data_IF_865258032347
#
_entry.id   IF_865258032347
#
_cell.length_a   1.000
_cell.length_b   1.000
_cell.length_c   1.000
_cell.angle_alpha   90.00
_cell.angle_beta   90.00
_cell.angle_gamma   90.00
#
_symmetry.space_group_name_H-M   'P 1'
#
loop_
_entity.id
_entity.type
_entity.pdbx_description
1 polymer ?
#
# COMPACT_ATOMS: atom_id res chain seq x y z
N UNK A 1 40.40 96.35 1.94
CA UNK A 1 39.71 95.56 0.31
C UNK A 1 39.16 94.19 0.35
N UNK A 2 38.02 94.13 -0.06
CA UNK A 2 37.74 92.80 0.69
C UNK A 2 37.36 92.11 -0.63
N UNK A 3 37.30 90.64 -0.41
CA UNK A 3 36.73 89.18 -1.58
C UNK A 3 36.78 88.17 -0.25
N UNK A 4 35.14 87.89 -0.87
CA UNK A 4 33.99 87.15 0.06
C UNK A 4 34.17 85.63 -0.06
N UNK A 5 34.25 85.00 1.28
CA UNK A 5 34.09 83.48 1.28
C UNK A 5 32.51 83.13 1.10
N UNK A 6 32.05 81.94 0.35
CA UNK A 6 31.17 81.67 0.16
C UNK A 6 30.58 80.51 1.09
N UNK A 7 29.47 80.79 1.64
CA UNK A 7 28.63 80.20 2.90
C UNK A 7 28.19 78.68 2.80
N UNK A 8 28.78 78.05 3.26
CA UNK A 8 27.88 76.34 3.27
C UNK A 8 26.49 76.60 3.79
N UNK A 9 25.84 75.93 3.00
CA UNK A 9 24.16 76.27 3.35
C UNK A 9 23.94 74.50 3.57
N UNK A 10 23.26 74.74 4.92
CA UNK A 10 23.18 73.26 5.68
C UNK A 10 21.03 72.73 5.61
N UNK A 11 21.25 72.15 4.76
CA UNK A 11 20.31 71.74 3.94
C UNK A 11 19.53 71.07 5.28
N UNK A 12 18.02 71.40 5.57
CA UNK A 12 16.86 70.27 6.71
C UNK A 12 16.93 69.26 6.62
N UNK A 13 16.94 68.36 7.87
CA UNK A 13 16.89 66.73 7.87
C UNK A 13 16.16 66.62 7.24
N UNK A 14 14.65 66.78 7.15
CA UNK A 14 13.21 66.03 6.35
C UNK A 14 13.66 65.97 5.00
N UNK A 15 14.34 66.65 3.99
CA UNK A 15 14.98 66.37 2.71
C UNK A 15 15.52 65.49 2.74
N UNK A 16 16.60 64.87 3.42
CA UNK A 16 17.66 64.08 3.28
C UNK A 16 16.94 62.62 3.75
N UNK A 17 15.64 62.56 4.79
CA UNK A 17 14.79 61.23 4.07
C UNK A 17 13.89 61.17 3.59
N UNK A 18 13.82 62.45 2.96
CA UNK A 18 12.49 61.88 1.44
C UNK A 18 13.27 61.25 0.37
N UNK A 19 14.64 62.20 0.05
CA UNK A 19 15.51 61.54 -1.03
C UNK A 19 16.15 60.51 -0.52
N UNK A 20 15.69 59.88 0.33
CA UNK A 20 16.78 58.50 0.66
C UNK A 20 15.45 57.41 0.44
N UNK A 21 14.23 58.03 0.94
CA UNK A 21 12.88 57.15 0.45
C UNK A 21 12.61 56.97 -1.08
N UNK A 22 13.30 57.87 -2.18
CA UNK A 22 12.57 58.27 -3.32
C UNK A 22 13.79 57.33 -3.72
N UNK A 23 15.20 57.41 -3.55
CA UNK A 23 15.94 56.46 -3.77
C UNK A 23 16.14 54.27 -3.82
N UNK A 24 15.10 54.33 -2.54
CA UNK A 24 15.09 53.05 -2.33
C UNK A 24 13.81 52.39 -2.76
N UNK A 25 12.92 53.47 -3.60
CA UNK A 25 11.79 52.77 -4.17
C UNK A 25 11.80 53.09 -5.52
N UNK A 26 12.62 53.34 -6.32
CA UNK A 26 13.53 53.42 -7.85
C UNK A 26 14.36 52.17 -7.84
N UNK A 27 15.03 51.46 -6.90
CA UNK A 27 16.29 50.36 -6.71
C UNK A 27 15.18 49.01 -6.74
N UNK A 28 14.01 49.12 -6.48
CA UNK A 28 12.85 47.83 -6.81
C UNK A 28 12.47 48.30 -7.81
N UNK A 29 12.30 48.75 -8.65
CA UNK A 29 11.64 48.45 -10.13
C UNK A 29 13.03 48.29 -11.29
N UNK A 30 13.99 48.54 -10.63
CA UNK A 30 15.32 47.85 -12.04
C UNK A 30 16.13 46.53 -11.92
N UNK A 31 14.92 45.48 -11.09
CA UNK A 31 15.58 43.61 -11.06
C UNK A 31 14.56 43.01 -11.46
N UNK A 32 13.43 43.24 -12.21
CA UNK A 32 12.46 42.23 -12.57
C UNK A 32 13.04 42.25 -14.17
N UNK A 33 14.07 42.12 -14.49
CA UNK A 33 14.35 40.94 -15.65
C UNK A 33 13.53 39.42 -15.44
N UNK A 34 12.86 38.87 -17.13
CA UNK A 34 12.49 37.96 -17.16
C UNK A 34 13.03 36.81 -16.69
N UNK A 35 13.34 36.58 -15.17
CA UNK A 35 13.88 35.08 -14.68
C UNK A 35 12.33 34.26 -14.65
N UNK A 36 11.91 33.86 -15.68
CA UNK A 36 11.45 32.98 -15.80
C UNK A 36 11.42 31.88 -14.72
N UNK A 37 10.74 31.51 -13.42
CA UNK A 37 10.78 30.97 -12.86
C UNK A 37 10.23 29.81 -13.19
N UNK A 38 11.18 28.70 -13.79
CA UNK A 38 10.31 27.55 -14.09
C UNK A 38 10.22 27.41 -12.77
N UNK A 39 9.11 26.70 -12.64
CA UNK A 39 8.31 26.20 -11.76
C UNK A 39 8.66 24.87 -12.21
N UNK A 40 9.69 24.03 -11.61
CA UNK A 40 9.86 23.16 -11.67
C UNK A 40 8.72 22.42 -10.94
N UNK A 41 7.80 21.92 -11.23
CA UNK A 41 6.65 21.37 -10.29
C UNK A 41 7.14 20.03 -10.63
N UNK A 42 8.21 19.90 -9.47
CA UNK A 42 8.24 18.47 -8.63
C UNK A 42 7.03 17.72 -8.64
N UNK A 43 6.81 17.41 -10.23
CA UNK A 43 5.56 16.49 -9.86
C UNK A 43 6.64 15.34 -9.11
N UNK A 44 6.42 15.28 -7.99
CA UNK A 44 6.01 13.93 -7.04
C UNK A 44 5.26 12.83 -8.24
N UNK A 45 6.07 12.10 -8.62
CA UNK A 45 5.46 10.92 -9.70
C UNK A 45 3.61 10.52 -8.78
N UNK A 46 2.72 10.93 -8.74
CA UNK A 46 1.63 10.87 -8.52
C UNK A 46 1.20 9.10 -9.30
N UNK A 47 1.07 8.19 -8.17
CA UNK A 47 1.10 7.02 -8.88
C UNK A 47 -0.30 7.00 -9.26
N UNK A 48 -0.08 7.20 -10.68
CA UNK A 48 -0.97 7.37 -11.66
C UNK A 48 -2.35 6.24 -10.90
N UNK A 49 -3.33 7.29 -10.65
CA UNK A 49 -4.62 6.43 -10.05
C UNK A 49 -5.58 5.61 -10.10
N UNK A 50 -5.19 4.94 -11.99
CA UNK A 50 -5.61 4.07 -12.77
C UNK A 50 -5.88 3.24 -12.39
N UNK A 51 -4.73 2.52 -11.19
CA UNK A 51 -4.43 0.75 -11.45
C UNK A 51 -4.76 0.52 -9.42
N UNK A 52 -6.26 1.13 -8.95
CA UNK A 52 -6.34 0.80 -7.25
C UNK A 52 -7.13 -0.41 -7.50
N UNK A 53 -7.04 -1.25 -6.73
CA UNK A 53 -8.21 -2.43 -5.98
C UNK A 53 -9.33 -1.56 -5.45
N UNK A 54 -10.17 -1.47 -5.79
CA UNK A 54 -11.88 -1.16 -5.32
C UNK A 54 -12.06 -2.53 -4.45
N UNK A 55 -12.77 -2.60 -3.02
CA UNK A 55 -13.06 -3.67 -2.35
C UNK A 55 -14.80 -3.54 -2.14
N UNK A 56 -15.36 -4.30 -3.05
CA UNK A 56 -16.68 -4.11 -2.81
C UNK A 56 -17.38 -5.14 -1.80
N UNK A 57 -16.54 -6.20 -2.08
CA UNK A 57 -17.61 -7.65 -1.38
C UNK A 57 -16.89 -7.75 0.06
N UNK A 58 -15.94 -8.13 0.19
CA UNK A 58 -15.78 -8.08 1.80
C UNK A 58 -15.61 -7.09 2.64
N UNK A 59 -16.15 -7.72 4.01
CA UNK A 59 -16.75 -6.85 4.98
C UNK A 59 -15.61 -6.51 5.55
N UNK A 60 -14.77 -7.58 6.16
CA UNK A 60 -13.43 -6.64 7.06
C UNK A 60 -11.99 -6.30 6.63
N UNK A 61 -12.63 -5.74 4.92
CA UNK A 61 -11.26 -4.94 4.31
C UNK A 61 -11.77 -3.93 3.39
N UNK A 62 -10.99 -3.13 4.21
CA UNK A 62 -11.24 -1.36 2.99
C UNK A 62 -9.68 -0.85 3.14
N UNK A 63 -9.76 -0.74 1.74
CA UNK A 63 -8.88 0.22 0.92
C UNK A 63 -8.62 1.70 0.92
N UNK A 64 -7.67 2.30 1.17
CA UNK A 64 -7.93 4.19 0.67
C UNK A 64 -6.38 4.73 0.16
N UNK A 65 -6.36 5.01 -0.58
CA UNK A 65 -5.64 5.73 -1.47
C UNK A 65 -4.92 7.31 -0.91
N UNK A 66 -3.88 7.39 -0.53
CA UNK A 66 -3.28 8.69 -0.73
C UNK A 66 -2.60 9.01 -2.13
N UNK A 67 -1.74 10.22 -1.93
CA UNK A 67 -1.12 10.60 -3.19
C UNK A 67 0.27 9.79 -3.18
N UNK A 68 1.28 9.66 -1.91
CA UNK A 68 2.19 8.48 -2.07
C UNK A 68 2.43 7.62 -0.85
N UNK A 69 0.99 7.14 -0.20
CA UNK A 69 0.80 5.96 0.74
C UNK A 69 -0.59 5.59 0.59
N UNK A 70 -0.85 4.26 0.52
CA UNK A 70 -2.31 3.20 0.57
C UNK A 70 -2.31 3.09 2.25
N UNK A 71 -3.85 2.94 2.69
CA UNK A 71 -4.01 2.26 3.91
C UNK A 71 -4.95 1.26 3.93
N UNK A 72 -4.78 -0.22 4.52
CA UNK A 72 -5.48 -0.99 4.28
C UNK A 72 -6.27 -1.07 5.96
N UNK A 73 -7.36 -0.69 6.08
CA UNK A 73 -8.65 -1.16 7.40
C UNK A 73 -8.56 -2.61 7.83
N UNK A 74 -8.56 -3.29 8.93
CA UNK A 74 -8.80 -4.32 8.97
C UNK A 74 -9.66 -4.91 9.65
N UNK A 75 -11.17 -4.83 9.64
CA UNK A 75 -12.00 -5.46 10.08
C UNK A 75 -11.67 -6.57 11.46
N UNK A 76 -10.97 -7.16 10.85
CA UNK A 76 -11.19 -8.82 11.91
C UNK A 76 -9.94 -8.18 13.38
N UNK A 77 -8.49 -7.56 12.50
CA UNK A 77 -7.97 -7.28 14.18
C UNK A 77 -8.07 -5.58 14.44
N UNK A 78 -8.56 -4.96 13.78
CA UNK A 78 -9.19 -3.85 14.07
C UNK A 78 -7.88 -2.66 13.94
N UNK A 79 -6.79 -3.35 13.12
CA UNK A 79 -5.98 -2.33 12.76
C UNK A 79 -5.77 -1.68 11.63
N UNK A 80 -5.03 -0.26 11.21
CA UNK A 80 -4.67 0.19 9.98
C UNK A 80 -3.30 -0.12 9.67
N UNK A 81 -3.35 -0.53 8.43
CA UNK A 81 -1.85 -0.84 8.13
C UNK A 81 -1.58 0.66 6.68
N UNK A 82 -0.36 1.21 7.57
CA UNK A 82 0.12 2.41 6.60
C UNK A 82 0.86 2.04 5.70
N UNK A 83 0.52 1.82 4.23
CA UNK A 83 1.78 1.34 3.36
C UNK A 83 2.43 2.74 2.51
N UNK A 84 3.51 2.49 3.10
CA UNK A 84 4.08 3.65 1.89
C UNK A 84 5.48 3.72 0.75
N UNK A 85 4.72 3.93 -0.34
CA UNK A 85 5.88 3.75 -1.21
C UNK A 85 7.35 4.05 -0.83
N UNK A 86 8.49 3.11 -1.11
CA UNK A 86 10.03 2.71 -0.93
C UNK A 86 10.32 3.89 -1.22
N UNK A 87 10.23 4.57 -2.79
CA UNK A 87 10.70 5.95 -3.46
C UNK A 87 10.15 7.45 -2.86
N UNK A 88 9.12 7.13 -1.86
CA UNK A 88 8.61 8.33 -1.32
C UNK A 88 9.58 8.56 0.44
N UNK A 89 10.02 10.19 0.67
CA UNK A 89 10.41 10.65 1.47
C UNK A 89 10.29 10.24 2.75
N UNK A 90 9.23 9.74 2.92
CA UNK A 90 8.52 9.13 4.46
C UNK A 90 8.80 7.75 4.46
N UNK A 91 9.36 7.32 3.22
CA UNK A 91 9.58 5.73 4.01
C UNK A 91 11.06 5.49 4.88
N UNK A 92 11.69 5.86 4.79
CA UNK A 92 13.33 6.38 5.72
C UNK A 92 13.11 7.11 7.20
N UNK A 93 11.80 7.59 7.31
CA UNK A 93 11.80 8.72 8.41
C UNK A 93 10.66 8.31 9.10
N UNK A 94 9.30 7.76 8.55
CA UNK A 94 7.92 7.36 9.33
C UNK A 94 7.71 5.72 9.70
N UNK A 95 7.77 5.35 10.92
CA UNK A 95 7.77 4.00 11.29
C UNK A 95 6.76 4.30 12.27
N UNK A 96 5.21 3.83 11.72
CA UNK A 96 4.09 3.85 12.89
C UNK A 96 3.95 2.34 13.24
N UNK A 97 4.17 2.19 14.37
CA UNK A 97 3.90 1.04 15.55
C UNK A 97 3.16 1.73 16.62
N UNK A 98 1.83 1.28 16.65
CA UNK A 98 1.07 1.63 17.75
C UNK A 98 -0.05 0.23 17.81
N UNK A 99 -0.45 0.55 18.78
CA UNK A 99 -1.76 -0.73 18.82
C UNK A 99 -2.57 -0.76 17.64
N UNK A 100 -3.35 0.14 17.22
CA UNK A 100 -4.14 0.40 15.85
C UNK A 100 -3.56 0.44 14.78
N UNK A 101 -2.19 1.10 14.86
CA UNK A 101 -1.46 1.54 13.23
C UNK A 101 -0.46 1.05 13.10
N UNK A 102 0.14 0.05 12.07
CA UNK A 102 1.16 -0.59 11.94
C UNK A 102 1.55 0.11 10.10
N UNK A 103 3.02 0.55 10.07
CA UNK A 103 3.23 1.29 8.69
C UNK A 103 4.25 -0.11 8.37
N UNK A 104 4.33 -0.15 6.96
CA UNK A 104 5.13 -0.95 5.91
C UNK A 104 5.61 -0.05 4.77
N UNK A 105 6.58 -0.14 4.44
CA UNK A 105 7.19 -0.31 3.02
C UNK A 105 6.95 -0.81 1.96
N UNK A 106 6.14 -0.69 0.83
CA UNK A 106 5.82 -1.10 -0.27
C UNK A 106 6.81 -0.84 -1.28
N UNK A 107 6.73 -1.71 -2.33
CA UNK A 107 6.58 -2.82 -2.47
C UNK A 107 7.31 -3.95 -1.72
N UNK A 108 6.52 -5.09 -0.71
CA UNK A 108 6.91 -6.06 -0.28
C UNK A 108 8.53 -6.83 -0.66
N UNK A 109 9.61 -6.67 0.10
CA UNK A 109 10.87 -7.62 -0.38
C UNK A 109 11.36 -8.01 0.53
N UNK A 110 11.51 -9.20 0.79
CA UNK A 110 11.81 -10.25 2.00
C UNK A 110 10.81 -10.22 3.54
N UNK A 111 9.68 -11.21 3.14
CA UNK A 111 8.20 -11.04 3.80
C UNK A 111 8.65 -12.83 3.95
N UNK A 112 7.64 -12.82 5.63
CA UNK A 112 7.34 -14.09 5.67
C UNK A 112 5.91 -14.63 6.02
N UNK A 113 5.72 -15.49 6.30
CA UNK A 113 4.25 -15.94 6.48
C UNK A 113 4.20 -17.10 7.62
N UNK A 114 3.03 -17.35 8.29
CA UNK A 114 2.81 -17.98 9.15
C UNK A 114 1.72 -19.30 8.44
N UNK A 115 2.26 -20.45 8.31
CA UNK A 115 1.58 -21.38 7.07
C UNK A 115 -0.08 -22.23 7.65
N UNK A 116 0.35 -22.03 9.01
CA UNK A 116 -0.84 -22.94 9.50
C UNK A 116 -2.14 -22.60 8.95
N UNK A 117 -2.47 -21.37 8.85
CA UNK A 117 -3.86 -21.25 8.19
C UNK A 117 -3.61 -20.02 6.83
N UNK A 118 -2.85 -19.84 6.55
CA UNK A 118 -2.11 -19.44 5.67
C UNK A 118 -2.48 -19.49 3.94
N UNK A 119 -3.45 -19.17 3.33
CA UNK A 119 -4.49 -19.56 1.53
C UNK A 119 -2.45 -19.20 0.85
N UNK A 120 -1.83 -20.01 0.82
CA UNK A 120 -0.30 -19.49 0.05
C UNK A 120 -0.75 -19.82 -1.58
N UNK A 121 -1.85 -20.59 -2.05
CA UNK A 121 -2.32 -19.89 -3.30
C UNK A 121 -2.89 -18.52 -3.69
N UNK A 122 -2.79 -17.52 -2.79
CA UNK A 122 -2.97 -16.32 -2.89
C UNK A 122 -1.62 -15.43 -3.48
N UNK A 123 -0.24 -15.99 -3.24
CA UNK A 123 0.94 -15.67 -3.03
C UNK A 123 1.23 -15.82 -4.50
N UNK A 124 0.77 -17.21 -5.02
CA UNK A 124 0.99 -18.18 -6.10
C UNK A 124 0.02 -16.97 -7.50
N UNK A 125 -0.90 -16.69 -7.25
CA UNK A 125 -1.93 -16.14 -8.24
C UNK A 125 -1.06 -14.78 -8.15
N UNK A 126 -0.66 -14.00 -7.32
CA UNK A 126 0.00 -13.03 -7.35
C UNK A 126 1.49 -12.92 -7.78
N UNK A 127 2.14 -14.09 -8.20
CA UNK A 127 3.40 -14.12 -8.73
C UNK A 127 4.37 -13.69 -7.72
N UNK A 128 3.80 -13.48 -5.92
CA UNK A 128 4.76 -13.23 -4.75
C UNK A 128 5.25 -14.20 -3.93
N UNK A 129 5.76 -15.22 -4.69
CA UNK A 129 6.57 -16.86 -3.93
C UNK A 129 8.36 -16.26 -3.94
N UNK A 130 8.80 -15.51 -5.41
CA UNK A 130 9.92 -14.88 -5.36
C UNK A 130 10.32 -14.12 -4.09
N UNK A 131 9.85 -13.64 -3.40
CA UNK A 131 9.64 -12.69 -2.71
C UNK A 131 9.56 -12.95 -1.42
N UNK A 132 8.89 -14.35 -1.45
CA UNK A 132 8.68 -14.89 0.13
C UNK A 132 10.68 -15.04 0.52
N UNK A 133 10.55 -15.29 2.08
CA UNK A 133 11.76 -15.78 2.68
C UNK A 133 11.40 -16.54 3.69
N UNK A 134 10.29 -16.69 4.59
CA UNK A 134 10.16 -17.54 5.26
C UNK A 134 9.03 -17.95 5.63
N UNK A 135 8.90 -19.07 6.56
CA UNK A 135 7.93 -20.00 6.71
C UNK A 135 7.64 -20.95 8.10
N UNK A 136 6.65 -20.94 8.93
CA UNK A 136 6.47 -21.25 9.96
C UNK A 136 7.10 -22.84 9.86
N UNK A 137 6.34 -23.56 9.35
CA UNK A 137 5.95 -24.69 9.25
C UNK A 137 6.12 -25.18 8.01
N UNK A 138 6.53 -26.71 7.80
CA UNK A 138 6.05 -27.53 6.21
C UNK A 138 4.72 -27.57 6.03
N UNK A 139 4.25 -28.17 7.14
CA UNK A 139 2.62 -27.83 7.00
C UNK A 139 2.32 -27.22 5.69
N UNK A 140 1.98 -27.35 4.60
CA UNK A 140 1.86 -26.22 3.22
C UNK A 140 1.31 -27.03 2.35
N UNK A 141 0.16 -26.63 1.99
CA UNK A 141 -0.52 -27.37 0.55
C UNK A 141 0.46 -26.89 -0.37
N UNK A 142 1.38 -25.94 -0.88
CA UNK A 142 1.86 -25.72 -2.00
C UNK A 142 3.32 -26.04 -2.22
N UNK A 143 3.57 -27.43 -3.34
CA UNK A 143 4.44 -27.92 -3.66
C UNK A 143 5.62 -26.99 -4.03
N UNK A 144 5.44 -25.89 -4.57
CA UNK A 144 6.08 -25.04 -5.21
C UNK A 144 6.46 -24.06 -3.85
N UNK A 145 6.07 -23.83 -2.77
CA UNK A 145 7.16 -23.60 -1.64
C UNK A 145 7.80 -24.25 -0.79
N UNK A 146 7.01 -25.36 -0.85
CA UNK A 146 8.31 -26.79 -0.68
C UNK A 146 9.66 -26.76 -0.89
N UNK A 147 9.40 -26.97 -2.59
CA UNK A 147 10.81 -27.07 -3.24
C UNK A 147 11.57 -25.43 -3.00
N UNK A 148 10.83 -24.28 -2.88
CA UNK A 148 11.93 -23.26 -2.33
C UNK A 148 12.49 -23.39 -1.40
N UNK A 149 11.80 -24.13 -0.10
CA UNK A 149 12.33 -24.41 1.27
C UNK A 149 13.09 -25.55 0.99
N UNK A 150 13.50 -26.31 0.14
CA UNK A 150 14.01 -27.73 0.19
C UNK A 150 15.59 -27.27 -0.76
N UNK A 151 15.38 -26.23 -1.66
CA UNK A 151 16.42 -25.83 -2.36
C UNK A 151 17.19 -24.48 -1.75
N UNK A 152 16.76 -24.28 -0.06
CA UNK A 152 17.55 -23.53 0.58
C UNK A 152 17.14 -22.12 0.73
N UNK A 153 16.05 -21.58 -0.35
CA UNK A 153 15.84 -20.41 -0.72
C UNK A 153 14.59 -19.57 0.33
N UNK A 154 13.76 -20.20 1.35
CA UNK A 154 13.08 -20.31 2.19
C UNK A 154 13.91 -20.38 3.79
N UNK A 155 13.72 -19.91 4.79
CA UNK A 155 14.06 -20.04 6.23
C UNK A 155 12.61 -20.49 6.99
N UNK A 156 12.80 -21.51 7.77
CA UNK A 156 12.46 -22.27 8.74
C UNK A 156 11.85 -20.93 9.81
N UNK A 157 11.25 -20.70 10.12
CA UNK A 157 11.21 -19.99 11.38
C UNK A 157 9.97 -20.53 12.27
N UNK A 158 11.09 -20.72 13.72
CA UNK A 158 10.60 -20.80 15.01
C UNK A 158 9.59 -19.86 15.26
N UNK A 159 8.02 -19.96 15.95
CA UNK A 159 7.34 -19.61 16.13
C UNK A 159 7.34 -18.45 17.12
N UNK A 160 8.12 -19.05 18.74
CA UNK A 160 8.50 -19.81 20.16
C UNK A 160 9.45 -18.49 19.97
N UNK A 161 10.43 -17.78 19.74
CA UNK A 161 11.05 -16.87 19.07
C UNK A 161 10.79 -15.47 18.67
N UNK A 162 9.92 -14.81 19.03
CA UNK A 162 9.27 -13.30 18.17
C UNK A 162 10.62 -12.61 17.72
N UNK A 163 11.93 -12.68 18.03
CA UNK A 163 13.33 -11.79 18.01
C UNK A 163 13.17 -12.56 16.06
N UNK A 164 12.78 -13.68 15.79
CA UNK A 164 13.27 -14.48 15.01
C UNK A 164 12.85 -13.69 13.48
N UNK A 165 11.49 -13.06 13.67
CA UNK A 165 10.89 -12.21 12.59
C UNK A 165 10.81 -10.94 12.48
N UNK A 166 12.13 -10.29 13.50
CA UNK A 166 12.73 -9.30 13.07
C UNK A 166 13.66 -8.63 11.71
N UNK A 167 13.90 -9.40 11.30
CA UNK A 167 14.33 -9.54 10.11
C UNK A 167 13.94 -9.67 8.45
N UNK A 168 12.35 -9.92 8.78
CA UNK A 168 11.73 -9.73 7.64
C UNK A 168 10.96 -8.33 7.38
N UNK A 169 10.87 -7.76 6.60
CA UNK A 169 9.95 -6.47 6.20
C UNK A 169 8.13 -6.39 6.85
N UNK A 170 8.10 -8.08 6.60
CA UNK A 170 6.89 -7.94 7.22
C UNK A 170 6.50 -9.42 7.41
N UNK A 171 5.82 -10.38 8.55
CA UNK A 171 4.96 -11.19 8.58
C UNK A 171 3.82 -11.16 8.84
N UNK A 172 3.49 -12.21 7.70
CA UNK A 172 1.90 -12.24 8.31
C UNK A 172 1.76 -13.51 8.77
N UNK A 173 0.44 -13.43 9.66
CA UNK A 173 -0.20 -13.87 10.14
C UNK A 173 -1.63 -14.34 10.21
N UNK A 174 -1.83 -15.71 10.38
CA UNK A 174 -3.61 -16.19 10.30
C UNK A 174 -4.27 -16.14 11.56
N UNK A 175 -3.64 -15.43 12.40
CA UNK A 175 -4.53 -16.07 14.08
C UNK A 175 -3.97 -14.25 14.43
N UNK A 176 -5.41 -13.87 15.36
CA UNK A 176 -5.33 -12.65 15.84
C UNK A 176 -5.09 -12.77 17.53
N UNK A 177 -5.13 -14.10 18.03
CA UNK A 177 -4.82 -14.12 19.48
C UNK A 177 -3.55 -14.27 20.21
N UNK A 178 -2.40 -14.30 18.81
CA UNK A 178 -0.94 -14.25 19.09
C UNK A 178 -0.94 -12.20 19.09
N UNK A 179 -0.91 -11.79 20.54
CA UNK A 179 -0.45 -10.22 20.61
C UNK A 179 0.95 -9.82 20.10
N UNK A 180 1.13 -10.21 19.00
CA UNK A 180 2.47 -10.06 18.66
C UNK A 180 2.91 -8.39 18.36
N UNK A 181 2.97 -8.24 19.55
CA UNK A 181 4.07 -6.64 19.66
C UNK A 181 4.98 -6.08 18.77
N UNK A 182 5.41 -6.87 17.90
CA UNK A 182 6.29 -6.40 16.80
C UNK A 182 5.37 -5.72 15.62
N UNK A 183 6.22 -4.95 15.21
CA UNK A 183 5.71 -4.00 14.29
C UNK A 183 5.48 -4.32 12.92
N UNK A 184 6.50 -5.37 12.58
CA UNK A 184 6.33 -6.09 11.04
C UNK A 184 5.14 -7.20 10.92
N UNK A 185 4.13 -7.29 12.09
CA UNK A 185 3.13 -8.56 11.66
C UNK A 185 2.03 -7.73 11.19
N UNK A 186 1.60 -8.39 10.01
CA UNK A 186 0.32 -8.30 9.87
C UNK A 186 -0.49 -9.59 9.19
N UNK A 187 -2.14 -9.11 10.17
CA UNK A 187 -2.84 -10.09 10.14
C UNK A 187 -3.12 -10.26 8.88
N UNK A 188 -3.87 -11.21 8.10
CA UNK A 188 -4.33 -11.86 6.88
C UNK A 188 -4.84 -13.40 7.26
N UNK A 189 -6.42 -12.82 7.40
CA UNK A 189 -7.28 -13.56 7.80
C UNK A 189 -8.54 -13.39 6.74
N UNK A 190 -8.15 -14.58 5.72
CA UNK A 190 -9.36 -14.28 4.89
C UNK A 190 -10.69 -15.28 4.68
N UNK A 191 -10.36 -16.35 5.70
CA UNK A 191 -11.21 -16.99 6.74
C UNK A 191 -12.31 -16.72 7.44
N UNK A 192 -12.11 -14.98 7.99
CA UNK A 192 -12.83 -14.23 8.91
C UNK A 192 -14.01 -14.09 8.15
N UNK A 193 -14.17 -14.08 6.54
CA UNK A 193 -15.29 -13.30 6.19
C UNK A 193 -16.26 -14.76 5.66
N UNK A 194 -17.28 -14.43 5.69
CA UNK A 194 -18.50 -15.59 5.36
C UNK A 194 -18.90 -15.86 4.35
N UNK A 195 -18.88 -15.21 3.38
CA UNK A 195 -18.75 -15.80 2.03
C UNK A 195 -17.74 -15.89 0.97
N UNK A 196 -17.56 -17.04 0.23
CA UNK A 196 -16.32 -17.55 -0.63
C UNK A 196 -16.07 -16.30 -1.31
N UNK A 197 -16.86 -15.48 -1.93
CA UNK A 197 -16.42 -14.28 -2.39
C UNK A 197 -15.68 -12.69 -2.11
N UNK A 198 -16.45 -12.98 -0.48
CA UNK A 198 -15.82 -12.18 0.34
C UNK A 198 -14.31 -12.67 0.53
N UNK A 199 -13.87 -13.87 0.54
CA UNK A 199 -13.08 -14.30 1.22
C UNK A 199 -11.87 -14.38 0.32
N UNK A 200 -12.58 -14.74 -0.86
CA UNK A 200 -11.69 -14.23 -2.38
C UNK A 200 -10.90 -12.68 -2.36
N UNK A 201 -11.68 -11.47 -2.28
CA UNK A 201 -11.52 -10.51 -2.44
C UNK A 201 -10.13 -10.09 -1.62
N UNK A 202 -10.16 -10.63 -0.53
CA UNK A 202 -8.79 -10.41 0.23
C UNK A 202 -7.10 -10.49 -1.12
N UNK A 203 -7.34 -11.27 -1.53
CA UNK A 203 -6.35 -11.46 -2.89
C UNK A 203 -6.28 -10.16 -3.18
N UNK A 204 -6.75 -8.72 -3.22
CA UNK A 204 -6.45 -7.41 -3.48
C UNK A 204 -6.01 -6.99 -2.30
N UNK A 205 -6.19 -7.15 -0.77
CA UNK A 205 -5.07 -7.14 0.23
C UNK A 205 -3.58 -7.44 -0.01
N UNK A 206 -3.11 -8.55 -0.36
CA UNK A 206 -1.58 -8.91 -1.01
C UNK A 206 -1.27 -8.29 -2.27
N UNK A 207 -2.33 -7.51 -2.84
CA UNK A 207 -1.85 -6.91 -4.52
C UNK A 207 -1.39 -5.36 -3.76
N UNK A 208 -1.84 -4.82 -2.98
CA UNK A 208 -1.75 -3.59 -2.06
C UNK A 208 -0.61 -3.61 -1.99
N UNK A 209 -0.05 -4.31 -1.18
CA UNK A 209 1.64 -4.75 -0.44
C UNK A 209 2.31 -4.86 -1.22
N UNK A 210 1.66 -5.45 -2.14
CA UNK A 210 2.91 -5.95 -3.62
C UNK A 210 2.93 -4.85 -4.47
N UNK A 211 2.18 -3.64 -4.27
CA UNK A 211 2.22 -3.23 -6.00
C UNK A 211 1.64 -3.20 -6.93
N UNK A 212 0.59 -4.66 -6.60
CA UNK A 212 0.08 -5.50 -7.75
C UNK A 212 -0.96 -5.92 -7.69
N UNK A 213 -1.83 -3.92 -7.81
CA UNK A 213 -3.18 -4.02 -7.86
C UNK A 213 -3.75 -4.95 -9.51
N UNK A 214 -3.22 -4.45 -10.50
CA UNK A 214 -3.94 -4.69 -11.41
C UNK A 214 -3.69 -6.18 -11.60
N UNK A 215 -2.98 -6.90 -11.09
CA UNK A 215 -2.98 -8.44 -11.49
C UNK A 215 -3.89 -9.24 -10.18
N UNK A 216 -4.19 -8.49 -9.05
CA UNK A 216 -4.49 -9.09 -8.20
C UNK A 216 -6.73 -8.94 -8.37
N UNK A 217 -6.81 -7.40 -8.97
CA UNK A 217 -8.04 -7.21 -9.46
C UNK A 217 -8.58 -8.31 -10.66
N UNK A 218 -7.11 -8.38 -11.68
CA UNK A 218 -7.94 -9.66 -12.92
C UNK A 218 -7.70 -10.90 -12.07
N UNK A 219 -7.31 -11.19 -11.01
CA UNK A 219 -7.01 -12.28 -10.42
C UNK A 219 -9.03 -12.36 -10.01
N UNK A 220 -9.00 -11.65 -9.24
CA UNK A 220 -10.45 -11.52 -8.43
C UNK A 220 -11.70 -11.75 -9.44
N UNK A 221 -11.32 -10.60 -10.64
CA UNK A 221 -12.81 -10.60 -11.42
C UNK A 221 -12.65 -12.07 -12.42
N UNK A 222 -11.48 -12.32 -12.92
CA UNK A 222 -11.31 -13.45 -13.64
C UNK A 222 -11.68 -14.73 -12.97
N UNK A 223 -10.94 -15.60 -12.02
CA UNK A 223 -11.13 -16.59 -11.24
C UNK A 223 -12.25 -16.86 -10.32
N UNK A 224 -12.12 -15.79 -9.36
CA UNK A 224 -13.11 -15.67 -8.33
C UNK A 224 -14.67 -15.41 -8.65
N UNK A 225 -14.95 -14.11 -9.29
CA UNK A 225 -16.15 -13.37 -9.30
C UNK A 225 -16.62 -14.07 -10.49
N UNK A 226 -16.47 -14.69 -11.61
CA UNK A 226 -17.04 -15.10 -12.93
C UNK A 226 -17.21 -16.37 -12.86
N UNK A 227 -16.61 -17.29 -11.74
CA UNK A 227 -16.52 -18.72 -11.83
C UNK A 227 -18.38 -18.78 -10.19
N UNK A 228 -17.84 -17.44 -9.57
CA UNK A 228 -19.31 -17.30 -8.37
C UNK A 228 -19.87 -17.14 -9.23
N UNK A 229 -19.96 -16.25 -9.79
CA UNK A 229 -21.41 -16.37 -10.79
C UNK A 229 -21.90 -17.28 -11.56
N UNK A 230 -20.93 -18.01 -12.68
CA UNK A 230 -21.42 -19.11 -13.02
C UNK A 230 -22.01 -20.15 -12.19
N UNK A 231 -21.44 -20.55 -11.26
CA UNK A 231 -22.03 -21.56 -10.35
C UNK A 231 -23.29 -21.49 -9.69
N UNK A 232 -23.28 -19.81 -9.17
CA UNK A 232 -24.86 -19.46 -8.90
C UNK A 232 -25.38 -19.63 -9.41
N UNK A 233 -25.50 -19.09 -11.18
CA UNK A 233 -26.42 -19.08 -12.37
C UNK A 233 -26.49 -20.96 -12.26
N UNK A 234 -26.05 -21.31 -12.20
CA UNK A 234 -26.21 -23.02 -12.51
C UNK A 234 -26.89 -23.63 -11.37
N UNK A 235 -26.37 -23.03 -10.03
CA UNK A 235 -27.61 -23.83 -8.98
C UNK A 235 -28.98 -23.63 -8.70
N UNK A 236 -29.26 -22.53 -9.28
CA UNK A 236 -30.34 -21.47 -9.72
C UNK A 236 -31.34 -22.49 -10.75
N UNK A 237 -30.58 -22.13 -11.73
CA UNK A 237 -30.79 -23.00 -12.81
C UNK A 237 -31.23 -24.40 -13.07
N UNK A 238 -30.85 -25.31 -11.98
CA UNK A 238 -30.98 -26.24 -11.54
C UNK A 238 -32.24 -26.77 -10.21
N UNK A 239 -32.20 -25.48 -9.51
CA UNK A 239 -33.87 -25.66 -8.64
C UNK A 239 -34.48 -25.25 -9.87
N UNK A 240 -34.67 -24.28 -10.54
CA UNK A 240 -35.86 -24.33 -11.28
C UNK A 240 -35.95 -25.27 -12.01
N UNK A 241 -34.90 -25.96 -12.72
CA UNK A 241 -35.31 -27.39 -13.47
C UNK A 241 -35.32 -28.49 -12.49
N UNK A 242 -36.39 -28.24 -11.29
CA UNK A 242 -35.73 -30.04 -11.16
C UNK A 242 -37.39 -30.71 -10.92
N UNK A 243 -37.57 -30.99 -12.47
CA UNK A 243 -38.24 -32.61 -12.34
C UNK A 243 -37.45 -33.45 -12.40
N UNK A 244 -37.61 -34.54 -11.09
CA UNK A 244 -37.02 -35.76 -11.22
C UNK A 244 -36.96 -36.79 -12.05
N UNK A 245 -36.09 -36.63 -12.89
CA UNK A 245 -34.79 -37.64 -13.27
C UNK A 245 -34.40 -37.04 -14.64
N UNK A 246 -32.92 -36.88 -13.94
CA UNK A 246 -31.52 -36.78 -15.05
C UNK A 246 -30.37 -35.86 -14.17
N UNK A 247 -28.87 -36.32 -14.30
CA UNK A 247 -27.98 -35.84 -14.48
C UNK A 247 -27.00 -34.90 -14.01
N UNK A 248 -25.92 -34.74 -13.78
CA UNK A 248 -25.11 -34.08 -13.25
C UNK A 248 -24.09 -32.84 -14.26
N UNK A 249 -24.85 -32.48 -15.04
CA UNK A 249 -23.66 -32.00 -16.40
C UNK A 249 -23.73 -30.18 -16.42
N UNK A 250 -24.63 -30.05 -15.70
CA UNK A 250 -24.23 -28.43 -15.61
C UNK A 250 -23.32 -27.77 -14.83
N UNK A 251 -22.44 -28.74 -13.93
CA UNK A 251 -20.91 -28.16 -12.99
C UNK A 251 -19.93 -28.17 -14.01
N UNK A 252 -20.18 -28.94 -14.87
CA UNK A 252 -18.56 -28.83 -15.68
C UNK A 252 -17.77 -27.40 -16.40
N UNK A 253 -18.92 -26.90 -16.44
CA UNK A 253 -18.49 -25.33 -17.29
C UNK A 253 -18.68 -24.36 -16.58
N UNK A 254 -18.60 -24.40 -15.69
CA UNK A 254 -17.59 -23.58 -14.81
C UNK A 254 -16.54 -23.71 -14.14
N UNK A 255 -15.28 -24.75 -14.22
CA UNK A 255 -14.66 -24.81 -14.05
C UNK A 255 -13.34 -24.74 -15.29
#
# INVERSE_FOLDING_TARGET
>A
MSEISPARTRWPHNLKCLMHVLMVILTWHCVVGDDEIVRTNAANPSLQVGNISQVEDAAYLRIYYGQAFKVIKNGIDGRSYLLIQNNSRMAAKTKYCTSRIKSFVIPLANYSIDTLSFPVSFLELLGLLGTLKGITSESVASECVLKLYRDGQLQMINQTQPLSFTKFVAHFISNTDIQSQSCNFATFLPMGEETPLQQAEWIKYLGVFANSEIRANQVYDSVYQSNYLCMSKAVIDKKASFKPDRRLDGLRQCT
#
